data_IF_499879479967
#
_entry.id   IF_499879479967
#
_cell.length_a   1.000
_cell.length_b   1.000
_cell.length_c   1.000
_cell.angle_alpha   90.00
_cell.angle_beta   90.00
_cell.angle_gamma   90.00
#
_symmetry.space_group_name_H-M   'P 1'
#
loop_
_entity.id
_entity.type
_entity.pdbx_description
1 polymer ?
#
# COMPACT_ATOMS: atom_id res chain seq x y z
N UNK A 1 -4.27 25.10 16.79
CA UNK A 1 -5.92 25.12 15.23
C UNK A 1 -6.01 23.83 15.78
N UNK A 2 -7.03 23.68 16.53
CA UNK A 2 -7.85 22.39 17.11
C UNK A 2 -8.22 21.16 15.90
N UNK A 3 -7.42 20.10 16.00
CA UNK A 3 -7.25 18.92 15.12
C UNK A 3 -8.85 18.32 14.75
N UNK A 4 -10.00 18.61 15.70
CA UNK A 4 -10.88 18.32 15.40
C UNK A 4 -11.98 19.56 14.31
N UNK A 5 -10.92 20.60 14.64
CA UNK A 5 -11.85 21.39 13.27
C UNK A 5 -11.18 21.46 11.63
N UNK A 6 -9.99 20.85 11.47
CA UNK A 6 -8.90 20.57 10.79
C UNK A 6 -9.47 19.62 9.91
N UNK A 7 -9.81 18.21 10.22
CA UNK A 7 -10.60 17.00 9.77
C UNK A 7 -12.48 17.58 9.40
N UNK A 8 -13.05 18.28 10.31
CA UNK A 8 -14.42 19.03 10.10
C UNK A 8 -14.21 20.09 8.53
N UNK A 9 -13.40 20.56 8.56
CA UNK A 9 -12.97 21.60 7.40
C UNK A 9 -12.60 21.05 6.14
N UNK A 10 -11.73 19.67 6.46
CA UNK A 10 -10.94 18.58 5.46
C UNK A 10 -12.50 17.58 4.87
N UNK A 11 -13.32 17.27 5.59
CA UNK A 11 -14.86 16.81 4.90
C UNK A 11 -15.50 17.62 4.80
N UNK A 12 -15.57 18.68 5.07
CA UNK A 12 -16.84 20.39 4.43
C UNK A 12 -16.20 20.34 3.24
N UNK A 13 -14.89 20.25 2.91
CA UNK A 13 -14.68 20.90 1.72
C UNK A 13 -14.66 19.60 0.90
N UNK A 14 -14.54 18.44 1.31
CA UNK A 14 -14.42 17.16 0.17
C UNK A 14 -15.98 17.49 0.17
N UNK A 15 -16.91 17.32 0.93
CA UNK A 15 -18.35 17.08 0.10
C UNK A 15 -18.28 18.37 -0.28
N UNK A 16 -17.99 19.77 -0.39
CA UNK A 16 -18.29 20.79 -1.65
C UNK A 16 -18.02 20.39 -2.59
N UNK A 17 -16.67 19.75 -2.76
CA UNK A 17 -16.09 19.41 -4.41
C UNK A 17 -16.80 18.53 -4.87
N UNK A 18 -17.80 17.24 -4.20
CA UNK A 18 -19.29 16.86 -4.93
C UNK A 18 -20.29 17.34 -5.23
N UNK A 19 -20.70 18.52 -5.05
CA UNK A 19 -21.52 19.34 -5.26
C UNK A 19 -21.51 19.74 -6.96
N UNK A 20 -20.24 20.34 -7.32
CA UNK A 20 -20.40 20.76 -8.62
C UNK A 20 -20.04 19.70 -9.77
N UNK A 21 -20.70 19.99 -10.66
CA UNK A 21 -20.78 18.48 -11.75
C UNK A 21 -19.97 18.81 -12.31
N UNK A 22 -18.93 19.22 -12.30
CA UNK A 22 -17.36 19.51 -12.80
C UNK A 22 -17.01 17.30 -13.35
N UNK A 23 -16.92 17.23 -14.65
CA UNK A 23 -16.80 16.19 -14.93
C UNK A 23 -15.49 15.21 -14.32
N UNK A 24 -15.76 14.73 -12.95
CA UNK A 24 -14.44 14.10 -12.21
C UNK A 24 -15.43 12.87 -12.34
N UNK A 25 -14.74 11.41 -12.02
CA UNK A 25 -15.07 10.33 -12.18
C UNK A 25 -14.32 9.88 -11.29
N UNK A 26 -15.38 9.59 -10.27
CA UNK A 26 -15.15 8.85 -8.87
C UNK A 26 -14.82 6.92 -8.97
N UNK A 27 -13.63 6.67 -8.56
CA UNK A 27 -13.78 5.24 -8.61
C UNK A 27 -13.67 4.62 -7.44
N UNK A 28 -14.00 3.51 -7.51
CA UNK A 28 -13.73 2.40 -6.15
C UNK A 28 -12.40 1.39 -6.83
N UNK A 29 -11.70 0.77 -6.12
CA UNK A 29 -10.65 0.28 -6.69
C UNK A 29 -10.33 -1.19 -5.52
N UNK A 30 -10.21 -2.10 -6.09
CA UNK A 30 -9.14 -2.82 -4.63
C UNK A 30 -8.28 -3.92 -5.52
N UNK A 31 -7.48 -4.26 -4.84
CA UNK A 31 -6.59 -5.06 -5.40
C UNK A 31 -5.59 -6.27 -4.74
N UNK A 32 -4.59 -6.87 -5.51
CA UNK A 32 -3.74 -7.60 -4.74
C UNK A 32 -1.71 -6.64 -4.71
N UNK A 33 -1.84 -6.77 -3.49
CA UNK A 33 -0.76 -6.23 -3.15
C UNK A 33 0.74 -6.98 -2.83
N UNK A 34 1.71 -7.01 -3.77
CA UNK A 34 2.94 -7.45 -3.48
C UNK A 34 3.97 -6.25 -2.74
N UNK A 35 4.41 -6.67 -1.60
CA UNK A 35 5.55 -5.41 -1.35
C UNK A 35 7.00 -6.07 -0.39
N UNK A 36 7.83 -5.81 -1.53
CA UNK A 36 9.26 -6.34 -1.04
C UNK A 36 9.69 -5.46 -0.54
N UNK A 37 10.38 -6.22 0.84
CA UNK A 37 11.92 -5.28 1.24
C UNK A 37 12.87 -5.27 1.44
N UNK A 38 13.58 -4.70 0.52
CA UNK A 38 14.75 -4.37 0.32
C UNK A 38 16.23 -3.96 1.38
N UNK A 39 17.07 -4.62 1.61
CA UNK A 39 17.86 -4.10 2.16
C UNK A 39 19.49 -3.84 1.75
N UNK A 40 20.28 -3.09 1.96
CA UNK A 40 21.40 -1.93 1.36
C UNK A 40 22.50 -3.37 1.23
N UNK A 41 22.25 -4.69 2.34
CA UNK A 41 23.66 -5.67 2.99
C UNK A 41 23.24 -6.48 1.43
N UNK A 42 23.87 -6.89 0.47
CA UNK A 42 23.88 -7.88 -0.60
C UNK A 42 23.21 -9.59 0.13
N UNK A 43 24.34 -9.23 1.11
CA UNK A 43 23.99 -11.36 2.14
C UNK A 43 22.48 -11.10 2.39
N UNK A 44 21.70 -9.68 2.97
CA UNK A 44 20.40 -9.87 3.23
C UNK A 44 19.32 -10.47 1.79
N UNK A 45 18.57 -11.44 2.17
CA UNK A 45 16.80 -11.49 1.16
C UNK A 45 16.36 -10.69 1.45
N UNK A 46 15.86 -9.65 0.41
CA UNK A 46 14.50 -9.53 0.32
C UNK A 46 13.13 -10.01 1.29
N UNK A 47 12.65 -9.27 1.93
CA UNK A 47 11.42 -9.70 2.32
C UNK A 47 10.20 -9.47 1.42
N UNK A 48 9.38 -10.49 0.85
CA UNK A 48 8.51 -10.18 -0.04
C UNK A 48 6.99 -10.55 1.30
N UNK A 49 5.98 -9.77 1.22
CA UNK A 49 4.86 -9.85 2.16
C UNK A 49 3.70 -9.41 0.60
N UNK A 50 2.82 -10.18 0.58
CA UNK A 50 1.54 -10.32 0.64
C UNK A 50 0.29 -9.40 1.08
N UNK A 51 -0.79 -9.03 -0.06
CA UNK A 51 -1.69 -7.85 0.99
C UNK A 51 -2.81 -7.87 -0.02
N UNK A 52 -3.31 -7.02 0.28
CA UNK A 52 -4.73 -6.34 -0.58
C UNK A 52 -5.27 -5.06 -0.10
N UNK A 53 -5.59 -4.06 -1.24
CA UNK A 53 -5.94 -3.17 -0.93
C UNK A 53 -7.24 -2.35 -1.27
N UNK A 54 -7.86 -1.58 -0.48
CA UNK A 54 -9.41 -1.05 -0.63
C UNK A 54 -9.25 0.43 -0.89
N UNK A 55 -9.81 0.90 -1.39
CA UNK A 55 -10.09 2.49 -1.71
C UNK A 55 -10.71 3.13 -2.67
N UNK A 56 -10.66 4.16 -2.84
CA UNK A 56 -11.47 5.33 -3.71
C UNK A 56 -10.21 6.18 -4.41
N UNK A 57 -10.34 6.69 -5.62
CA UNK A 57 -9.74 7.48 -6.22
C UNK A 57 -10.60 8.26 -7.14
N UNK A 58 -10.22 10.46 -7.21
CA UNK A 58 -11.42 11.14 -8.00
C UNK A 58 -10.56 11.54 -8.93
N UNK A 59 -10.98 11.25 -10.25
CA UNK A 59 -10.28 11.79 -11.39
C UNK A 59 -11.03 12.96 -11.67
N UNK A 60 -9.72 14.10 -11.77
CA UNK A 60 -9.86 15.65 -12.20
C UNK A 60 -9.40 15.57 -13.68
N UNK A 61 -10.30 15.48 -14.51
CA UNK A 61 -9.12 15.85 -16.01
C UNK A 61 -9.48 17.17 -16.48
N UNK A 62 -8.00 17.66 -16.72
CA UNK A 62 -7.14 18.75 -16.97
C UNK A 62 -7.67 19.07 -18.72
N UNK A 63 -6.71 18.54 -19.08
CA UNK A 63 -6.64 18.57 -20.56
C UNK A 63 -6.03 17.67 -21.98
N UNK A 64 -6.21 17.53 -22.63
CA UNK A 64 -5.55 16.59 -23.73
C UNK A 64 -5.28 15.29 -23.24
N UNK A 65 -6.04 15.23 -22.75
CA UNK A 65 -5.60 13.37 -22.20
C UNK A 65 -5.21 13.01 -20.67
N UNK A 66 -4.64 14.20 -20.36
CA UNK A 66 -4.36 14.68 -18.95
C UNK A 66 -5.17 14.51 -17.74
N UNK A 67 -5.03 14.20 -16.92
CA UNK A 67 -5.98 14.16 -15.60
C UNK A 67 -5.32 14.05 -14.34
N UNK A 68 -5.60 14.58 -12.66
CA UNK A 68 -4.93 14.51 -11.87
C UNK A 68 -6.05 13.71 -10.68
N UNK A 69 -5.55 12.60 -9.90
CA UNK A 69 -5.76 11.96 -9.60
C UNK A 69 -5.95 11.45 -7.95
N UNK A 70 -6.15 12.09 -6.93
CA UNK A 70 -6.10 11.77 -5.53
C UNK A 70 -6.60 10.93 -5.47
N UNK A 71 -6.55 9.99 -3.85
CA UNK A 71 -6.98 8.94 -3.97
C UNK A 71 -6.50 8.85 -2.37
N UNK A 72 -7.55 7.41 -2.03
CA UNK A 72 -7.50 7.17 -0.16
C UNK A 72 -7.38 5.51 -0.31
N UNK A 73 -6.43 4.65 0.24
CA UNK A 73 -6.93 3.50 0.05
C UNK A 73 -6.37 3.32 2.05
N UNK A 74 -6.47 1.98 1.69
CA UNK A 74 -6.51 1.37 3.01
C UNK A 74 -5.89 0.20 2.31
N UNK A 75 -4.69 -1.02 3.02
CA UNK A 75 -3.42 -1.42 2.71
C UNK A 75 -3.38 -2.67 3.72
N UNK A 76 -3.36 -3.79 3.52
CA UNK A 76 -2.94 -4.88 4.28
C UNK A 76 -2.50 -5.90 3.61
N UNK A 77 -1.02 -6.13 4.53
CA UNK A 77 0.12 -6.77 4.20
C UNK A 77 0.49 -7.66 5.08
N UNK A 78 0.87 -9.01 4.91
CA UNK A 78 1.51 -10.27 5.48
C UNK A 78 2.27 -11.33 5.00
N UNK A 79 3.10 -10.96 5.97
CA UNK A 79 4.08 -12.50 5.68
C UNK A 79 4.09 -13.39 6.99
N UNK A 80 4.02 -14.45 6.58
CA UNK A 80 4.84 -16.25 7.39
C UNK A 80 5.68 -16.27 6.86
N UNK A 81 6.67 -16.48 7.94
CA UNK A 81 8.21 -17.27 8.10
C UNK A 81 7.95 -18.11 8.84
N UNK A 82 8.50 -19.59 8.72
CA UNK A 82 8.52 -20.96 9.71
C UNK A 82 9.76 -21.70 9.16
N UNK A 83 10.33 -22.11 10.52
CA UNK A 83 10.78 -23.38 10.27
C UNK A 83 10.45 -24.43 11.10
N UNK A 84 10.62 -25.75 10.58
CA UNK A 84 10.31 -26.86 11.32
C UNK A 84 11.55 -27.61 11.82
N UNK A 85 12.39 -28.07 12.62
CA UNK A 85 13.35 -29.18 12.78
C UNK A 85 13.39 -29.67 14.04
N UNK A 86 14.87 -30.27 14.62
CA UNK A 86 14.65 -31.44 15.37
C UNK A 86 15.93 -30.68 16.51
N UNK A 87 15.38 -30.89 17.72
CA UNK A 87 16.84 -30.86 18.91
C UNK A 87 16.99 -31.59 19.65
N UNK A 88 17.89 -31.88 19.42
CA UNK A 88 18.18 -33.39 20.12
C UNK A 88 17.21 -34.18 20.22
N UNK A 89 16.76 -34.66 19.11
CA UNK A 89 16.08 -35.55 18.82
C UNK A 89 14.68 -35.29 19.21
N UNK A 90 14.50 -33.93 19.73
CA UNK A 90 12.57 -33.65 19.64
C UNK A 90 12.26 -32.45 18.73
N UNK A 91 11.31 -33.04 17.92
CA UNK A 91 10.65 -31.73 17.27
C UNK A 91 10.07 -30.72 17.94
N UNK A 92 10.58 -29.74 16.87
CA UNK A 92 10.78 -28.39 17.46
C UNK A 92 10.19 -27.47 15.92
N UNK A 93 9.41 -26.41 16.38
CA UNK A 93 8.80 -25.64 15.67
C UNK A 93 9.09 -23.91 15.74
N UNK A 94 9.17 -23.26 14.73
CA UNK A 94 9.49 -21.83 14.97
C UNK A 94 8.61 -20.94 13.98
N UNK A 95 7.58 -20.19 13.69
CA UNK A 95 7.16 -19.32 13.09
C UNK A 95 6.82 -18.07 13.12
N UNK A 96 7.46 -16.82 12.40
CA UNK A 96 7.26 -15.49 12.61
C UNK A 96 6.03 -14.99 11.43
N UNK A 97 4.61 -14.25 11.44
CA UNK A 97 3.56 -13.74 10.96
C UNK A 97 4.21 -12.13 11.39
N UNK A 98 4.09 -11.32 10.33
CA UNK A 98 4.47 -10.33 10.61
C UNK A 98 2.99 -9.79 9.22
N UNK A 99 2.35 -8.88 10.02
CA UNK A 99 0.64 -8.07 9.58
C UNK A 99 1.28 -6.73 9.70
N UNK A 100 0.66 -5.87 8.80
CA UNK A 100 0.71 -4.30 8.58
C UNK A 100 -0.46 -4.20 7.97
N UNK A 101 -0.99 -2.51 8.58
CA UNK A 101 -2.41 -2.01 7.81
C UNK A 101 -1.76 -0.72 8.40
N UNK A 102 -1.82 -0.07 6.76
CA UNK A 102 -1.66 1.14 6.24
C UNK A 102 -2.96 1.87 5.55
N UNK A 103 -2.94 3.10 5.84
CA UNK A 103 -3.76 4.21 4.99
C UNK A 103 -3.01 4.62 4.21
N UNK A 104 -2.78 4.85 2.78
CA UNK A 104 -2.10 5.68 1.42
C UNK A 104 -3.04 6.66 1.18
N UNK A 105 -2.33 7.43 0.18
CA UNK A 105 -2.63 8.87 -0.03
C UNK A 105 -1.74 8.88 -1.38
N UNK A 106 -2.46 8.29 -2.57
CA UNK A 106 -2.01 8.54 -3.78
C UNK A 106 -2.54 10.06 -4.29
N UNK A 107 -0.90 10.40 -4.94
CA UNK A 107 -1.90 11.90 -5.89
C UNK A 107 -0.83 11.48 -7.18
N UNK A 108 -1.82 10.83 -8.27
CA UNK A 108 -1.41 10.72 -9.57
C UNK A 108 -1.61 11.53 -10.49
N UNK A 109 -0.56 12.13 -11.33
CA UNK A 109 -1.29 12.55 -12.57
C UNK A 109 -1.41 11.33 -13.59
N UNK A 110 -2.46 11.48 -14.63
CA UNK A 110 -2.75 10.40 -15.45
C UNK A 110 -2.53 10.59 -16.54
N UNK A 111 -2.46 10.17 -17.88
CA UNK A 111 -2.74 10.14 -19.01
C UNK A 111 -3.42 9.53 -19.95
N UNK A 112 -4.66 9.37 -20.80
CA UNK A 112 -4.77 8.10 -21.49
C UNK A 112 -5.51 8.82 -22.73
N UNK A 113 -5.62 8.01 -23.81
CA UNK A 113 -6.19 7.94 -25.17
C UNK A 113 -7.24 6.92 -25.06
N UNK A 114 -8.62 7.30 -25.62
CA UNK A 114 -9.49 6.60 -26.29
C UNK A 114 -9.46 5.69 -27.19
N UNK A 115 -9.52 4.66 -26.84
CA UNK A 115 -9.75 3.75 -28.30
C UNK A 115 -10.52 3.29 -28.78
N UNK A 116 -11.86 3.18 -27.78
CA UNK A 116 -13.21 2.97 -28.91
C UNK A 116 -14.14 3.85 -27.75
N UNK A 117 -15.52 3.94 -28.07
CA UNK A 117 -16.43 4.77 -27.06
C UNK A 117 -16.05 4.80 -25.83
N UNK A 118 -16.17 3.52 -25.39
CA UNK A 118 -16.15 3.25 -23.93
C UNK A 118 -14.62 2.06 -23.20
N UNK A 119 -13.32 2.70 -24.41
CA UNK A 119 -12.77 1.71 -24.00
C UNK A 119 -11.31 2.79 -23.74
N UNK A 120 -10.91 3.29 -22.73
CA UNK A 120 -9.45 3.88 -22.50
C UNK A 120 -8.48 2.96 -21.67
N UNK A 121 -7.54 3.40 -22.90
CA UNK A 121 -5.71 3.25 -22.29
C UNK A 121 -5.18 4.32 -21.40
N UNK A 122 -4.76 4.10 -19.90
CA UNK A 122 -3.89 5.23 -19.48
C UNK A 122 -2.67 4.67 -18.47
N UNK A 123 -1.68 5.49 -18.88
CA UNK A 123 -0.68 5.40 -17.88
C UNK A 123 -1.00 6.32 -16.77
N UNK A 124 -0.14 6.18 -15.42
CA UNK A 124 -0.10 7.15 -14.62
C UNK A 124 1.03 7.00 -13.25
N UNK A 125 1.38 8.54 -13.19
CA UNK A 125 2.42 8.25 -12.25
C UNK A 125 2.40 9.06 -10.80
N UNK A 126 3.03 9.38 -9.86
CA UNK A 126 3.11 10.02 -8.83
C UNK A 126 3.37 9.58 -7.57
N UNK A 127 3.24 10.70 -6.24
CA UNK A 127 3.92 10.34 -5.05
C UNK A 127 2.47 9.49 -4.80
N UNK A 128 2.74 8.60 -3.18
CA UNK A 128 1.80 7.89 -2.87
C UNK A 128 2.21 7.95 -1.32
N UNK A 129 1.56 8.72 -0.46
CA UNK A 129 2.19 9.26 0.95
C UNK A 129 1.62 8.08 1.49
N UNK A 130 2.16 7.44 2.61
CA UNK A 130 1.80 5.66 2.96
C UNK A 130 1.75 6.15 4.69
N UNK A 131 0.48 6.07 5.92
CA UNK A 131 0.86 6.18 6.85
C UNK A 131 0.86 4.80 7.72
N UNK A 132 1.57 4.24 8.31
CA UNK A 132 1.16 2.64 8.80
C UNK A 132 0.03 2.96 10.24
N UNK A 133 -0.93 2.11 10.63
CA UNK A 133 -2.12 2.52 11.26
C UNK A 133 -1.93 1.39 12.58
N UNK A 134 -1.09 0.22 12.31
CA UNK A 134 -0.89 -0.84 13.06
C UNK A 134 0.14 -1.95 11.79
N UNK A 135 1.38 -2.34 12.87
CA UNK A 135 1.93 -3.11 12.65
C UNK A 135 2.20 -4.62 13.56
N UNK A 136 2.11 -5.67 13.31
CA UNK A 136 2.85 -6.50 14.37
C UNK A 136 3.51 -7.70 13.93
N UNK A 137 3.84 -8.16 14.60
CA UNK A 137 4.86 -9.28 14.31
C UNK A 137 4.52 -10.57 16.07
N UNK A 138 3.65 -11.87 15.23
CA UNK A 138 3.78 -12.85 16.28
C UNK A 138 4.97 -13.55 15.65
N UNK A 139 5.19 -14.47 17.35
CA UNK A 139 6.11 -15.00 17.42
C UNK A 139 5.75 -16.32 17.73
N UNK A 140 5.32 -17.57 17.10
CA UNK A 140 5.31 -18.61 17.90
C UNK A 140 6.61 -19.79 17.51
N UNK A 141 6.67 -20.64 18.75
CA UNK A 141 7.63 -21.71 18.99
C UNK A 141 7.00 -22.45 19.22
N UNK A 142 7.45 -24.22 19.49
CA UNK A 142 6.76 -24.95 19.97
C UNK A 142 8.15 -26.25 20.25
N UNK A 143 8.32 -26.94 21.16
CA UNK A 143 9.06 -27.83 21.40
C UNK A 143 8.60 -29.13 21.76
N UNK A 144 8.48 -30.29 21.74
CA UNK A 144 7.91 -32.03 22.22
C UNK A 144 6.37 -31.23 22.42
N UNK A 145 5.65 -30.20 21.72
CA UNK A 145 4.06 -30.24 21.55
C UNK A 145 3.59 -29.21 22.54
N UNK A 146 5.00 -28.86 23.72
CA UNK A 146 4.34 -26.99 24.37
C UNK A 146 4.95 -26.33 23.19
N UNK A 147 3.84 -25.38 22.96
CA UNK A 147 3.85 -24.60 22.16
C UNK A 147 3.51 -23.09 23.24
N UNK A 148 4.40 -21.75 23.00
CA UNK A 148 3.84 -20.35 23.34
C UNK A 148 3.93 -19.71 21.93
N UNK A 149 3.21 -18.46 22.83
CA UNK A 149 3.41 -17.55 21.75
C UNK A 149 3.19 -16.14 21.91
N UNK A 150 4.07 -15.39 21.14
CA UNK A 150 4.10 -13.61 21.98
C UNK A 150 4.04 -12.73 20.42
N UNK A 151 3.59 -11.40 20.87
CA UNK A 151 3.07 -10.80 19.91
C UNK A 151 3.26 -9.51 20.49
N UNK A 152 4.28 -8.97 19.23
CA UNK A 152 5.11 -7.66 19.52
C UNK A 152 4.40 -6.65 18.53
N UNK A 153 4.29 -5.53 18.88
CA UNK A 153 4.00 -4.20 18.11
C UNK A 153 5.08 -3.49 17.31
N UNK A 154 5.31 -3.25 16.37
CA UNK A 154 6.48 -2.75 15.52
C UNK A 154 6.30 -1.46 15.34
N UNK A 155 5.07 -0.80 15.98
CA UNK A 155 5.20 0.78 15.63
C UNK A 155 5.34 1.04 17.42
N UNK A 156 5.35 0.48 18.27
CA UNK A 156 6.06 0.64 19.75
C UNK A 156 7.85 0.77 19.62
N UNK A 157 8.07 0.33 18.56
CA UNK A 157 9.56 0.77 18.86
C UNK A 157 9.94 1.50 17.75
N UNK A 158 11.01 2.85 18.15
CA UNK A 158 11.09 4.05 17.92
C UNK A 158 12.08 4.08 17.02
N UNK A 159 12.34 3.18 16.41
CA UNK A 159 13.27 2.79 15.10
C UNK A 159 12.36 2.89 13.68
N UNK A 160 10.94 2.65 14.20
CA UNK A 160 9.83 2.10 12.59
C UNK A 160 9.61 3.50 12.40
N UNK A 161 10.13 3.55 11.37
CA UNK A 161 8.96 4.85 10.54
C UNK A 161 7.92 4.10 10.46
N UNK A 162 6.01 4.91 10.75
CA UNK A 162 4.96 4.83 10.37
C UNK A 162 4.85 5.52 9.02
N UNK A 163 5.55 6.52 8.74
CA UNK A 163 5.45 7.14 7.66
C UNK A 163 6.14 7.05 6.67
N UNK A 164 6.18 6.99 5.18
CA UNK A 164 6.82 6.55 3.71
C UNK A 164 6.06 7.11 2.78
N UNK A 165 7.05 7.54 1.83
CA UNK A 165 6.71 8.17 0.38
C UNK A 165 7.12 7.31 -0.26
N UNK A 166 6.01 6.85 -1.38
CA UNK A 166 6.59 6.34 -2.51
C UNK A 166 6.30 7.01 -3.95
N UNK A 167 7.40 6.91 -4.75
CA UNK A 167 7.65 7.56 -6.08
C UNK A 167 7.11 6.19 -6.97
N UNK A 168 6.18 6.51 -7.87
CA UNK A 168 5.59 4.85 -8.60
C UNK A 168 4.34 5.31 -10.06
N UNK A 169 4.00 4.36 -10.48
CA UNK A 169 3.42 4.42 -11.50
C UNK A 169 3.00 3.69 -11.84
N UNK A 170 2.06 3.48 -12.98
CA UNK A 170 1.61 1.96 -14.03
C UNK A 170 0.90 2.57 -15.14
N UNK A 171 -0.21 1.58 -15.35
CA UNK A 171 -0.86 1.20 -16.48
C UNK A 171 -2.00 0.79 -16.22
N UNK A 172 -3.31 1.01 -16.77
CA UNK A 172 -4.46 0.89 -17.05
C UNK A 172 -5.30 0.62 -18.21
N UNK A 173 -5.94 -0.08 -17.97
CA UNK A 173 -7.24 -0.07 -19.03
C UNK A 173 -8.57 0.02 -18.42
N UNK A 174 -9.30 0.94 -18.97
CA UNK A 174 -10.90 1.20 -18.62
C UNK A 174 -11.31 0.47 -19.71
N UNK A 175 -12.69 -0.32 -19.38
CA UNK A 175 -13.81 -0.69 -20.10
C UNK A 175 -15.25 -0.63 -19.58
N UNK A 176 -16.01 0.14 -20.08
CA UNK A 176 -17.63 0.46 -19.94
C UNK A 176 -17.84 0.55 -18.03
N UNK A 177 -16.72 1.93 -17.84
CA UNK A 177 -16.66 1.42 -16.14
C UNK A 177 -15.73 0.63 -15.28
N UNK A 178 -14.97 -0.42 -15.88
CA UNK A 178 -14.27 -1.43 -15.35
C UNK A 178 -13.03 -0.87 -15.20
N UNK A 179 -12.41 -1.04 -14.78
CA UNK A 179 -10.64 -0.43 -14.86
C UNK A 179 -10.02 -1.87 -14.54
N UNK A 180 -9.12 -1.86 -15.09
CA UNK A 180 -7.89 -2.98 -14.31
C UNK A 180 -6.55 -1.52 -14.59
N UNK A 181 -5.84 -2.09 -13.61
CA UNK A 181 -4.40 -1.39 -13.53
C UNK A 181 -3.51 -2.38 -13.13
N UNK A 182 -2.05 -2.46 -13.30
CA UNK A 182 -0.90 -2.60 -12.83
C UNK A 182 -0.34 -1.95 -13.05
N UNK A 183 0.66 -1.62 -11.61
CA UNK A 183 1.65 -0.47 -10.91
C UNK A 183 2.83 -1.05 -10.56
N UNK A 184 3.64 -0.12 -9.83
CA UNK A 184 4.95 -0.61 -9.39
C UNK A 184 5.32 0.84 -8.47
N UNK A 185 5.22 0.66 -6.97
CA UNK A 185 6.07 1.96 -6.51
C UNK A 185 7.07 1.87 -5.29
N UNK A 186 8.09 2.82 -5.47
CA UNK A 186 9.09 2.57 -4.43
C UNK A 186 9.52 3.52 -3.68
N UNK A 187 9.59 3.29 -2.34
CA UNK A 187 9.81 3.77 -1.32
C UNK A 187 11.41 4.35 -1.08
N UNK A 188 10.46 5.90 -1.20
CA UNK A 188 12.32 6.56 -1.53
C UNK A 188 12.33 6.56 0.28
N UNK A 189 11.61 6.74 1.15
CA UNK A 189 11.79 7.28 2.72
C UNK A 189 12.63 5.56 3.27
N UNK A 190 13.62 5.68 4.06
CA UNK A 190 13.87 4.53 5.45
C UNK A 190 12.91 4.16 5.80
N UNK A 191 12.72 2.65 6.03
CA UNK A 191 11.84 2.22 6.97
C UNK A 191 12.28 1.68 7.98
N UNK A 192 13.88 2.46 8.70
CA UNK A 192 14.22 2.41 9.78
C UNK A 192 15.35 3.58 10.31
N UNK A 193 14.98 4.07 11.23
CA UNK A 193 15.87 5.27 11.65
C UNK A 193 17.49 5.02 11.68
N UNK A 194 17.82 3.92 10.80
CA UNK A 194 19.43 3.57 10.88
C UNK A 194 20.37 4.23 10.01
N UNK A 195 21.34 4.80 10.32
CA UNK A 195 22.02 4.85 9.31
C UNK A 195 23.06 3.90 8.46
N UNK A 196 23.10 2.80 9.29
CA UNK A 196 24.09 1.57 8.88
C UNK A 196 23.26 0.62 7.80
N UNK A 197 21.51 0.72 7.92
CA UNK A 197 20.79 -0.67 7.48
C UNK A 197 19.89 0.23 6.54
N UNK A 198 20.06 1.07 5.27
CA UNK A 198 19.06 1.12 4.62
C UNK A 198 18.36 0.26 4.15
N UNK A 199 16.91 0.39 4.37
CA UNK A 199 16.09 -0.99 4.05
C UNK A 199 15.00 0.08 3.39
N UNK A 200 14.39 -0.30 1.71
CA UNK A 200 13.28 0.61 1.20
C UNK A 200 12.56 -0.82 0.92
N UNK A 201 10.98 -0.28 0.82
CA UNK A 201 9.99 -0.91 0.12
C UNK A 201 9.85 -0.89 -1.26
N UNK A 202 9.67 -1.48 -1.92
CA UNK A 202 8.61 -1.15 -3.35
C UNK A 202 7.85 -2.08 -3.19
N UNK A 203 6.28 -2.11 -4.09
CA UNK A 203 5.38 -2.61 -4.17
C UNK A 203 4.72 -2.92 -5.74
N UNK A 204 4.56 -3.86 -5.66
CA UNK A 204 3.79 -4.25 -7.07
C UNK A 204 2.27 -4.64 -6.25
N UNK A 205 1.62 -3.46 -8.02
CA UNK A 205 0.36 -3.66 -7.48
C UNK A 205 -0.39 -3.78 -8.77
N UNK A 206 -1.51 -5.05 -8.59
CA UNK A 206 -2.58 -5.05 -9.89
C UNK A 206 -4.54 -4.89 -8.90
N UNK A 207 -4.81 -4.07 -9.70
CA UNK A 207 -5.93 -3.45 -9.79
C UNK A 207 -6.92 -3.70 -10.05
N UNK A 208 -8.07 -3.87 -9.45
CA UNK A 208 -9.76 -3.87 -10.78
C UNK A 208 -10.65 -2.54 -9.73
N UNK A 209 -11.08 -2.31 -10.59
CA UNK A 209 -11.76 -1.10 -10.19
C UNK A 209 -13.22 -0.95 -11.01
N UNK A 210 -14.22 0.37 -10.51
CA UNK A 210 -15.29 0.62 -11.27
C UNK A 210 -15.06 2.04 -11.04
N UNK A 211 -15.09 2.78 -12.14
CA UNK A 211 -15.26 4.36 -12.42
C UNK A 211 -17.05 4.80 -12.84
N UNK A 212 -17.56 5.27 -11.98
CA UNK A 212 -18.77 6.30 -11.85
C UNK A 212 -18.47 7.22 -13.31
#
# INVERSE_FOLDING_TARGET
MNMKKIISTLLAASLLLLGTQAFAQLSVNTGYLNSSQGFSNENLKSINSHGAYVGVTYNIPVAGGFGIAPGVYYSMITNKSGADGVILGIPASASATFMEHAVNAPLHLNWGVDLARDTKLFIFAGPTFQYGIASKTKLQGGVAGISGDKTYNNYEDDDYNRFNIYAGGGVGMKVAGIQITVGYDYGVMNLYDDDDLKTHRSNIKIGLGYAF
#
